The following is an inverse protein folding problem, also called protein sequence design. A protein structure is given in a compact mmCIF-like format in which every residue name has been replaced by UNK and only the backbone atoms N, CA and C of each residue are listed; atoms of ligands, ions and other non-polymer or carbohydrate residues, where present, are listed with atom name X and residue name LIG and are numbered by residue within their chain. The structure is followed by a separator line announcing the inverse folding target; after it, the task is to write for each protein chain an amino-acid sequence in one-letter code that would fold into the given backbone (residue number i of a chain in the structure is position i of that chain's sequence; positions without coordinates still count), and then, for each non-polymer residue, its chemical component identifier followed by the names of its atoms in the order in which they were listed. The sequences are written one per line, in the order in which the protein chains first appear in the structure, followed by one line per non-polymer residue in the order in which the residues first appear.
data_IF_277200700462
#
_entry.id   IF_277200700462
#
_cell.length_a   1.000
_cell.length_b   1.000
_cell.length_c   1.000
_cell.angle_alpha   90.00
_cell.angle_beta   90.00
_cell.angle_gamma   90.00
#
_symmetry.space_group_name_H-M   'P 1'
#
loop_
_entity.id
_entity.type
_entity.pdbx_description
1 polymer ?
#
# COMPACT_ATOMS: atom_id res chain seq x y z
N UNK A 1 -4.50 24.72 2.02
CA UNK A 1 -3.80 23.74 1.42
C UNK A 1 -2.97 23.06 2.16
N UNK A 2 -3.37 21.89 2.70
CA UNK A 2 -2.08 20.87 3.66
C UNK A 2 -1.70 19.79 3.16
N UNK A 3 -0.89 19.57 2.62
CA UNK A 3 0.15 18.12 2.35
C UNK A 3 0.20 17.93 3.36
N UNK A 4 -0.68 16.75 3.98
CA UNK A 4 -0.51 16.29 5.06
C UNK A 4 0.15 14.68 4.61
N UNK A 5 1.59 15.30 4.69
CA UNK A 5 2.88 14.58 4.56
C UNK A 5 2.70 12.83 3.88
N UNK A 6 3.17 13.31 2.32
CA UNK A 6 3.51 11.68 1.68
C UNK A 6 5.13 10.93 2.80
N UNK A 7 4.98 9.72 2.82
CA UNK A 7 5.92 9.01 3.52
C UNK A 7 6.23 8.06 2.59
N UNK A 8 7.52 7.86 2.28
CA UNK A 8 8.35 6.81 1.97
C UNK A 8 8.80 5.77 2.95
N UNK A 9 8.17 4.25 2.65
CA UNK A 9 8.56 3.23 3.20
C UNK A 9 9.30 2.42 2.63
N UNK A 10 10.17 1.75 3.00
CA UNK A 10 11.01 0.18 2.87
C UNK A 10 10.40 -0.86 3.83
N UNK A 11 9.86 -2.27 3.21
CA UNK A 11 9.30 -3.23 3.89
C UNK A 11 8.99 -4.61 3.01
N UNK A 12 8.74 -5.52 3.52
CA UNK A 12 8.37 -6.63 3.19
C UNK A 12 7.04 -7.09 3.12
N UNK A 13 6.51 -7.82 1.91
CA UNK A 13 5.16 -8.07 1.68
C UNK A 13 5.14 -9.16 2.52
N UNK A 14 4.29 -9.25 3.83
CA UNK A 14 3.93 -10.49 4.94
C UNK A 14 2.50 -10.70 4.31
N UNK A 15 1.49 -10.40 3.65
CA UNK A 15 0.34 -10.98 3.40
C UNK A 15 -0.34 -9.80 2.46
N UNK A 16 -1.11 -10.28 1.59
CA UNK A 16 -1.87 -9.66 0.00
C UNK A 16 -3.02 -9.79 0.23
N UNK A 17 -4.16 -9.54 0.70
CA UNK A 17 -5.61 -9.83 0.71
C UNK A 17 -6.27 -8.68 0.02
N UNK A 18 -7.50 -9.59 -1.25
CA UNK A 18 -8.32 -8.74 -1.71
C UNK A 18 -8.91 -7.38 -0.92
N UNK A 19 -8.89 -6.12 -1.56
CA UNK A 19 -9.31 -5.38 -1.19
C UNK A 19 -11.27 -5.43 -1.51
N UNK A 20 -11.76 -4.67 -0.63
CA UNK A 20 -13.42 -4.54 -1.00
C UNK A 20 -13.37 -3.93 -2.77
N UNK A 21 -14.45 -4.19 -3.46
CA UNK A 21 -14.29 -2.93 -4.38
C UNK A 21 -15.67 -2.27 -3.51
N UNK A 22 -15.53 -0.70 -3.85
CA UNK A 22 -16.27 0.18 -3.27
C UNK A 22 -16.66 0.66 -4.36
N UNK A 23 -17.83 0.24 -4.97
CA UNK A 23 -18.65 1.18 -6.19
C UNK A 23 -19.77 2.29 -5.26
N UNK A 24 -18.54 3.29 -5.82
CA UNK A 24 -19.51 5.27 -5.84
C UNK A 24 -19.93 5.42 -7.01
N UNK A 25 -21.11 6.35 -7.32
CA UNK A 25 -21.68 7.35 -8.03
C UNK A 25 -20.67 6.84 -9.66
N UNK A 26 -21.34 5.86 -10.00
CA UNK A 26 -20.32 5.22 -11.75
C UNK A 26 -19.33 4.73 -11.64
N UNK A 27 -18.36 4.91 -10.61
CA UNK A 27 -16.98 4.18 -11.04
C UNK A 27 -16.80 2.97 -9.16
N UNK A 28 -16.09 1.58 -10.22
CA UNK A 28 -15.65 0.76 -9.63
C UNK A 28 -14.41 0.80 -9.08
N UNK A 29 -14.05 1.42 -7.79
CA UNK A 29 -12.17 1.26 -7.35
C UNK A 29 -12.48 0.15 -6.64
N UNK A 30 -11.30 -1.05 -7.31
CA UNK A 30 -10.96 -1.95 -6.81
C UNK A 30 -9.68 -1.88 -5.81
N UNK A 31 -9.01 -2.44 -4.89
CA UNK A 31 -7.80 -1.84 -4.19
C UNK A 31 -7.24 -3.71 -3.67
N UNK A 32 -6.25 -3.69 -3.84
CA UNK A 32 -5.37 -4.71 -3.55
C UNK A 32 -4.54 -3.95 -1.97
N UNK A 33 -4.90 -4.99 -0.92
CA UNK A 33 -3.96 -3.99 0.56
C UNK A 33 -3.11 -5.42 0.70
N UNK A 34 -1.94 -4.32 0.80
CA UNK A 34 -0.40 -5.49 1.24
C UNK A 34 -0.30 -5.05 2.58
N UNK A 35 0.12 -5.89 3.64
CA UNK A 35 0.38 -5.81 4.84
C UNK A 35 2.00 -6.04 4.69
N UNK A 36 2.57 -4.73 4.92
CA UNK A 36 4.23 -4.56 4.70
C UNK A 36 4.69 -4.45 6.12
N UNK A 37 5.73 -5.26 6.61
CA UNK A 37 6.49 -4.97 7.48
C UNK A 37 7.52 -4.45 7.47
N UNK A 38 7.73 -3.30 8.01
CA UNK A 38 8.68 -1.98 8.06
C UNK A 38 9.63 -1.96 9.55
N UNK A 39 10.64 -1.39 9.17
CA UNK A 39 11.43 -0.90 10.30
C UNK A 39 10.58 -0.05 11.56
N UNK A 40 9.27 0.70 10.91
CA UNK A 40 8.59 1.55 11.94
C UNK A 40 6.75 0.75 12.54
N UNK A 41 7.09 -0.18 12.24
CA UNK A 41 5.73 -0.64 12.20
C UNK A 41 5.00 -2.04 10.96
N UNK A 42 4.17 -2.74 11.06
CA UNK A 42 3.37 -3.00 10.21
C UNK A 42 2.34 -1.91 9.54
N UNK A 43 2.86 -2.09 7.98
CA UNK A 43 1.59 -0.87 7.31
C UNK A 43 0.61 -1.83 6.58
N UNK A 44 -0.47 -1.41 6.51
CA UNK A 44 -1.77 -1.55 5.46
C UNK A 44 -1.47 -0.59 4.03
N UNK A 45 -0.99 -1.02 3.16
CA UNK A 45 -0.64 0.07 1.83
C UNK A 45 -2.07 -0.65 0.85
N UNK A 46 -2.48 0.23 0.61
CA UNK A 46 -3.57 0.17 -0.20
C UNK A 46 -3.48 0.66 -1.47
N UNK A 47 -3.12 -0.03 -2.67
CA UNK A 47 -3.19 -0.18 -4.12
C UNK A 47 -4.20 0.01 -4.85
N UNK A 48 -4.33 0.72 -5.39
CA UNK A 48 -5.62 0.55 -6.63
C UNK A 48 -5.08 -0.30 -7.34
N UNK A 49 -6.39 -1.17 -7.92
CA UNK A 49 -6.70 -2.09 -8.77
C UNK A 49 -5.99 -1.36 -10.52
N UNK A 50 -7.00 -0.45 -10.85
CA UNK A 50 -6.65 0.52 -11.93
C UNK A 50 -5.31 1.11 -11.98
N UNK A 51 -3.92 0.89 -11.22
CA UNK A 51 -2.58 1.28 -10.73
C UNK A 51 -1.37 0.20 -11.00
N UNK A 52 -2.39 -1.07 -10.63
CA UNK A 52 -1.29 -2.01 -10.80
C UNK A 52 -0.19 -2.09 -11.86
N UNK A 53 -1.02 -2.64 -13.09
CA UNK A 53 0.08 -2.34 -14.08
C UNK A 53 0.78 -1.45 -14.19
N UNK A 54 1.04 -0.77 -13.85
CA UNK A 54 1.64 0.81 -13.78
C UNK A 54 3.02 0.60 -13.06
N UNK A 55 3.09 0.00 -11.75
CA UNK A 55 4.05 -0.43 -11.13
C UNK A 55 5.17 -1.08 -11.77
N UNK A 56 4.85 -1.78 -12.91
CA UNK A 56 5.94 -2.72 -13.29
C UNK A 56 6.40 -3.96 -12.88
N UNK A 57 5.85 -4.50 -11.98
CA UNK A 57 5.40 -5.93 -11.34
C UNK A 57 4.18 -5.95 -10.70
N UNK A 58 3.86 -7.11 -10.46
CA UNK A 58 2.87 -7.42 -9.63
C UNK A 58 3.04 -8.29 -8.21
N UNK A 59 2.49 -7.64 -7.49
CA UNK A 59 2.74 -7.89 -6.07
C UNK A 59 2.57 -9.38 -4.93
N UNK A 60 4.13 -9.51 -4.90
CA UNK A 60 3.86 -10.99 -4.10
C UNK A 60 4.57 -11.20 -2.33
N UNK A 61 3.74 -11.98 -1.74
CA UNK A 61 4.33 -12.49 -0.16
C UNK A 61 6.13 -12.51 -0.47
N UNK A 62 6.97 -11.81 0.56
CA UNK A 62 8.32 -12.40 0.86
C UNK A 62 8.92 -11.15 -0.15
N UNK A 63 8.34 -10.37 -0.84
CA UNK A 63 8.82 -8.90 -1.56
C UNK A 63 9.36 -8.25 -1.28
N UNK A 64 10.80 -7.55 -1.24
CA UNK A 64 10.79 -6.42 -0.69
C UNK A 64 10.68 -5.00 -1.36
N UNK A 65 10.05 -4.30 -0.78
CA UNK A 65 9.26 -3.06 -1.84
C UNK A 65 9.94 -1.97 -1.22
N UNK A 66 9.89 -0.82 -2.31
CA UNK A 66 9.48 1.33 -1.42
C UNK A 66 8.10 1.53 -2.28
N UNK A 67 7.61 2.34 -1.30
CA UNK A 67 6.05 2.45 -1.56
C UNK A 67 6.75 3.99 -0.64
N UNK A 68 5.54 5.20 -1.61
CA UNK A 68 5.28 6.40 -0.96
C UNK A 68 3.97 6.50 -1.17
N UNK A 69 3.50 7.25 -0.10
CA UNK A 69 1.85 7.50 -0.37
C UNK A 69 1.72 9.02 1.24
N UNK A 70 0.43 8.74 1.40
CA UNK A 70 -0.21 9.52 2.58
C UNK A 70 -0.35 8.72 3.51
N UNK A 71 0.21 8.64 4.14
CA UNK A 71 -0.04 8.25 6.00
C UNK A 71 -0.86 8.73 6.84
N UNK A 72 -1.29 7.35 7.16
CA UNK A 72 -2.40 7.93 8.49
C UNK A 72 -2.29 6.66 9.24
N UNK A 73 -2.91 6.94 10.95
CA UNK A 73 -3.16 6.07 12.10
C UNK A 73 -4.16 4.72 11.33
N UNK A 74 -3.40 3.81 11.28
CA UNK A 74 -4.62 2.37 11.41
C UNK A 74 -5.96 2.19 11.97
N UNK A 75 -7.08 2.08 11.76
CA UNK A 75 -8.36 1.29 12.33
C UNK A 75 -8.94 0.48 12.21
N UNK A 76 -8.22 -0.42 11.87
CA UNK A 76 -8.68 -1.64 11.39
C UNK A 76 -7.96 -2.79 13.12
N UNK A 77 -6.93 -2.49 13.94
CA UNK A 77 -6.50 -2.94 15.44
C UNK A 77 -5.55 -3.93 15.09
N UNK A 78 -5.43 -4.48 13.64
CA UNK A 78 -4.31 -5.40 13.59
C UNK A 78 -3.11 -4.32 13.27
N UNK A 79 -3.12 -3.78 11.59
CA UNK A 79 -1.93 -2.75 11.62
C UNK A 79 -1.80 -1.70 12.42
N UNK A 80 -0.32 -0.78 12.37
CA UNK A 80 0.02 0.19 13.09
C UNK A 80 -0.26 1.59 12.62
N UNK A 81 -0.12 1.68 10.82
CA UNK A 81 -0.01 2.78 10.10
C UNK A 81 -1.03 2.47 8.68
N UNK A 82 -1.81 3.24 8.13
CA UNK A 82 -2.38 2.55 6.59
C UNK A 82 -1.36 3.89 5.79
N UNK A 83 -1.25 3.25 4.22
CA UNK A 83 -0.59 4.30 3.49
C UNK A 83 -1.58 4.31 2.16
N UNK A 84 -1.96 4.97 2.01
CA UNK A 84 -3.27 5.65 0.46
C UNK A 84 -2.27 6.23 -0.60
N UNK A 85 -3.35 6.58 -1.60
CA UNK A 85 -2.87 7.73 -2.72
C UNK A 85 -1.13 7.51 -3.11
N UNK A 86 -1.10 5.95 -3.62
CA UNK A 86 0.47 5.75 -3.76
C UNK A 86 0.89 6.61 -5.15
N UNK A 87 1.92 7.40 -4.51
CA UNK A 87 2.62 7.76 -6.22
C UNK A 87 3.72 7.02 -6.60
N UNK A 88 4.51 6.54 -5.65
CA UNK A 88 5.73 4.85 -5.99
C UNK A 88 5.03 3.73 -5.15
N UNK A 89 5.43 2.72 -5.84
CA UNK A 89 5.76 1.06 -5.25
C UNK A 89 6.36 0.73 -6.24
N UNK A 90 7.82 0.27 -5.65
CA UNK A 90 8.94 -0.92 -6.65
C UNK A 90 9.21 -1.94 -5.71
N UNK A 91 9.81 -2.90 -6.35
CA UNK A 91 10.19 -4.02 -6.24
C UNK A 91 11.92 -3.54 -5.95
N UNK A 92 12.24 -3.85 -4.62
CA UNK A 92 13.41 -3.95 -4.78
C UNK A 92 14.13 -5.37 -4.18
N UNK A 93 15.45 -5.42 -4.32
CA UNK A 93 16.23 -6.52 -3.65
C UNK A 93 16.12 -6.37 -2.02
N UNK A 94 16.24 -7.78 -1.39
CA UNK A 94 16.87 -7.80 0.10
C UNK A 94 18.47 -7.19 0.16
N UNK A 95 18.24 -6.46 1.12
CA UNK A 95 19.26 -5.87 1.78
C UNK A 95 19.98 -6.67 2.59
#
# INVERSE_FOLDING_TARGET
MSYKGKRVIKGQITAIRDGEKRISRGYTYGYMVLSVQTSEGLYSILVSSAKINRYGFLPRVGQYILAEGIRSPSRDGFHDYSMSHLSMLEHIEPQ
#
